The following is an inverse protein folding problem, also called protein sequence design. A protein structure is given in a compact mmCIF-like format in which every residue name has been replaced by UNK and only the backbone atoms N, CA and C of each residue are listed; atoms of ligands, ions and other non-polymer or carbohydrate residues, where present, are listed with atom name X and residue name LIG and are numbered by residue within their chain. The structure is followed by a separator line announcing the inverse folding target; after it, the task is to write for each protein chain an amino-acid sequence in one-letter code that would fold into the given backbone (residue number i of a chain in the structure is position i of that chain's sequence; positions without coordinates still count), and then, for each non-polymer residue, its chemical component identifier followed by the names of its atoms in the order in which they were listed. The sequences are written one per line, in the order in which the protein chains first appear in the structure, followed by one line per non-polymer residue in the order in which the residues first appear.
data_IF_533631516638
#
_entry.id   IF_533631516638
#
_cell.length_a   1.000
_cell.length_b   1.000
_cell.length_c   1.000
_cell.angle_alpha   90.00
_cell.angle_beta   90.00
_cell.angle_gamma   90.00
#
_symmetry.space_group_name_H-M   'P 1'
#
loop_
_entity.id
_entity.type
_entity.pdbx_description
1 polymer ?
#
# COMPACT_ATOMS: atom_id res chain seq x y z
N UNK A 1 51.30 -64.11 -40.84
CA UNK A 1 52.56 -63.90 -40.20
C UNK A 1 52.19 -63.35 -38.92
N UNK A 2 52.60 -64.45 -38.02
CA UNK A 2 52.81 -63.93 -36.72
C UNK A 2 54.28 -63.93 -36.53
N UNK A 3 54.87 -63.41 -35.67
CA UNK A 3 54.26 -62.73 -33.89
C UNK A 3 55.02 -62.13 -33.47
N UNK A 4 54.23 -61.48 -32.21
CA UNK A 4 55.22 -61.20 -30.74
C UNK A 4 56.02 -60.50 -30.25
N UNK A 5 56.10 -59.23 -30.03
CA UNK A 5 57.07 -59.26 -28.48
C UNK A 5 56.63 -58.45 -27.22
N UNK A 6 56.56 -59.37 -26.08
CA UNK A 6 56.47 -58.30 -24.43
C UNK A 6 58.04 -58.55 -24.62
N UNK A 7 58.51 -57.28 -23.51
CA UNK A 7 59.33 -57.62 -22.51
C UNK A 7 59.50 -56.46 -21.67
N UNK A 8 59.31 -56.06 -20.65
CA UNK A 8 59.55 -56.67 -19.33
C UNK A 8 60.76 -55.16 -18.92
N UNK A 9 60.64 -54.69 -18.03
CA UNK A 9 62.08 -53.64 -16.89
C UNK A 9 61.38 -52.77 -15.87
N UNK A 10 61.17 -53.65 -14.76
CA UNK A 10 61.34 -52.97 -13.20
C UNK A 10 62.29 -52.00 -12.58
N UNK A 11 61.80 -50.96 -11.97
CA UNK A 11 61.93 -50.70 -10.85
C UNK A 11 61.07 -49.05 -10.06
N UNK A 12 60.01 -49.57 -8.93
CA UNK A 12 60.45 -49.33 -7.98
C UNK A 12 60.76 -47.70 -7.16
N UNK A 13 59.61 -47.02 -7.17
CA UNK A 13 59.77 -46.71 -5.34
C UNK A 13 58.50 -45.86 -5.11
N UNK A 14 56.84 -46.34 -5.01
CA UNK A 14 57.54 -46.89 -2.88
C UNK A 14 56.94 -45.37 -2.03
N UNK A 15 56.01 -45.16 -1.50
CA UNK A 15 55.56 -44.77 -0.04
C UNK A 15 54.55 -43.99 -0.29
N UNK A 16 53.26 -44.65 -0.03
CA UNK A 16 52.80 -44.90 1.72
C UNK A 16 52.74 -43.60 2.29
N UNK A 17 51.84 -43.17 2.80
CA UNK A 17 50.41 -43.43 3.03
C UNK A 17 49.84 -42.34 3.69
N UNK A 18 48.58 -42.74 4.57
CA UNK A 18 47.86 -41.73 5.58
C UNK A 18 47.52 -40.79 5.68
N UNK A 19 45.65 -41.04 5.22
CA UNK A 19 44.49 -40.42 5.82
C UNK A 19 44.54 -40.39 7.66
N UNK A 20 44.70 -38.87 8.20
CA UNK A 20 44.16 -38.44 9.56
C UNK A 20 43.39 -37.37 9.15
N UNK A 21 41.99 -37.38 9.87
CA UNK A 21 40.79 -36.41 10.02
C UNK A 21 41.68 -35.99 10.90
N UNK A 22 41.11 -34.63 10.88
CA UNK A 22 40.51 -33.66 12.00
C UNK A 22 40.47 -32.11 10.91
N UNK A 23 39.22 -31.23 11.32
CA UNK A 23 39.48 -29.95 11.10
C UNK A 23 38.23 -30.05 10.04
N UNK A 24 36.87 -30.16 10.73
CA UNK A 24 35.50 -29.47 10.46
C UNK A 24 35.84 -27.86 10.25
N UNK A 25 35.33 -27.33 9.04
CA UNK A 25 34.71 -26.21 8.90
C UNK A 25 33.86 -26.24 8.07
N UNK A 26 32.64 -26.66 8.55
CA UNK A 26 31.99 -26.67 7.88
C UNK A 26 31.18 -25.32 8.12
N UNK A 27 31.22 -24.37 6.56
CA UNK A 27 30.48 -23.30 6.48
C UNK A 27 29.03 -23.94 5.99
N UNK A 28 28.46 -24.63 6.79
CA UNK A 28 26.74 -24.25 6.97
C UNK A 28 26.17 -23.02 6.38
N UNK A 29 26.27 -22.81 5.21
CA UNK A 29 25.53 -21.85 4.47
C UNK A 29 24.13 -22.06 5.04
N UNK A 30 23.61 -21.62 5.78
CA UNK A 30 21.40 -21.54 5.88
C UNK A 30 21.63 -21.20 4.73
N UNK A 31 21.25 -21.76 3.84
CA UNK A 31 20.41 -21.34 2.83
C UNK A 31 19.01 -22.10 3.01
N UNK A 32 18.00 -21.38 3.77
CA UNK A 32 16.71 -21.54 4.50
C UNK A 32 15.90 -21.23 2.82
N UNK A 33 15.54 -23.36 2.46
CA UNK A 33 14.76 -23.46 1.39
C UNK A 33 13.78 -23.41 2.61
N UNK A 34 13.36 -22.04 2.33
CA UNK A 34 11.91 -22.28 2.52
C UNK A 34 11.11 -22.73 1.43
N UNK A 35 10.64 -24.67 1.84
CA UNK A 35 9.79 -24.58 1.06
C UNK A 35 8.64 -24.21 1.14
N UNK A 36 8.24 -23.48 0.21
CA UNK A 36 7.16 -22.16 -0.12
C UNK A 36 5.95 -23.02 -0.26
N UNK A 37 5.53 -23.18 1.45
CA UNK A 37 4.20 -23.69 1.61
C UNK A 37 3.47 -22.56 0.05
N UNK A 38 2.83 -23.25 -0.42
CA UNK A 38 1.84 -23.06 -1.70
C UNK A 38 0.40 -23.22 -0.56
N UNK A 39 0.45 -22.25 0.32
CA UNK A 39 -0.60 -21.50 1.47
C UNK A 39 -1.30 -21.28 -0.54
N UNK A 40 -2.49 -21.17 -0.16
CA UNK A 40 -3.29 -20.10 -1.25
C UNK A 40 -3.67 -18.72 -0.76
N UNK A 41 -2.86 -17.95 -0.51
CA UNK A 41 -2.94 -16.97 0.30
C UNK A 41 -2.10 -15.92 -1.10
N UNK A 42 -2.85 -15.34 -1.85
CA UNK A 42 -2.03 -14.19 -2.30
C UNK A 42 -2.04 -13.23 -1.33
N UNK A 43 -0.90 -12.57 -1.54
CA UNK A 43 -0.54 -11.34 -0.49
C UNK A 43 -1.48 -10.29 -0.82
N UNK A 44 -2.38 -10.06 0.44
CA UNK A 44 -3.68 -9.19 0.86
C UNK A 44 -3.29 -7.63 1.21
N UNK A 45 -3.39 -6.56 0.72
CA UNK A 45 -3.23 -5.58 1.13
C UNK A 45 -4.51 -4.79 1.57
N UNK A 46 -4.19 -4.44 2.57
CA UNK A 46 -5.51 -2.95 3.29
C UNK A 46 -4.81 -2.03 3.31
N UNK A 47 -5.53 -1.18 2.59
CA UNK A 47 -4.82 0.16 2.64
C UNK A 47 -5.69 1.39 3.29
N UNK A 48 -5.85 2.39 4.28
CA UNK A 48 -6.45 3.03 4.67
C UNK A 48 -5.79 4.35 4.58
N UNK A 49 -5.92 5.33 4.19
CA UNK A 49 -5.81 6.41 3.78
C UNK A 49 -6.37 7.53 4.85
N UNK A 50 -5.85 7.81 6.32
CA UNK A 50 -6.40 8.96 7.48
C UNK A 50 -6.17 10.46 6.82
N UNK A 51 -7.08 11.25 5.82
CA UNK A 51 -6.56 12.94 5.59
C UNK A 51 -6.25 13.48 6.60
N UNK A 52 -5.00 14.35 6.11
CA UNK A 52 -5.49 15.58 7.50
C UNK A 52 -4.51 14.56 8.83
N UNK A 53 -3.95 13.56 8.73
CA UNK A 53 -3.39 13.36 10.14
C UNK A 53 -1.96 13.18 10.10
N UNK A 54 -1.54 14.36 10.87
CA UNK A 54 -0.72 15.18 10.66
C UNK A 54 0.35 14.04 12.19
N UNK A 55 1.61 14.12 11.87
CA UNK A 55 2.48 13.05 12.50
C UNK A 55 2.47 12.83 14.11
N UNK A 56 1.93 13.92 14.59
CA UNK A 56 2.15 13.69 15.97
C UNK A 56 0.87 13.56 16.87
N UNK A 57 -0.29 13.17 15.82
CA UNK A 57 -1.67 13.11 16.22
C UNK A 57 -2.05 11.91 16.92
N UNK A 58 -1.38 10.95 16.67
CA UNK A 58 -1.37 9.44 17.48
C UNK A 58 -1.11 9.55 18.79
N UNK A 59 0.14 10.72 19.01
CA UNK A 59 1.36 10.47 19.95
C UNK A 59 0.35 11.52 20.94
N UNK A 60 -0.90 12.73 20.64
CA UNK A 60 -1.23 13.69 21.65
C UNK A 60 -1.89 13.28 22.58
N UNK A 61 -2.91 12.53 22.20
CA UNK A 61 -3.84 12.08 23.65
C UNK A 61 -3.60 11.09 24.20
N UNK A 62 -3.16 11.21 25.87
CA UNK A 62 -2.68 10.09 26.78
C UNK A 62 -3.98 9.26 26.66
N UNK A 63 -5.55 9.54 26.41
CA UNK A 63 -6.01 8.04 26.16
C UNK A 63 -6.24 7.66 24.91
N UNK A 64 -5.17 7.22 24.01
CA UNK A 64 -4.22 6.50 23.25
C UNK A 64 -4.76 5.62 22.10
N UNK A 65 -5.43 6.44 20.87
CA UNK A 65 -5.64 5.18 20.06
C UNK A 65 -5.39 3.67 20.36
N UNK A 66 -5.89 2.99 20.32
CA UNK A 66 -4.94 2.03 20.66
C UNK A 66 -5.54 1.04 20.14
N UNK A 67 -5.85 1.10 18.80
CA UNK A 67 -5.56 0.25 17.57
C UNK A 67 -4.59 1.11 17.07
N UNK A 68 -4.37 2.39 17.06
CA UNK A 68 -3.04 2.67 16.49
C UNK A 68 -1.50 1.92 17.03
N UNK A 69 -1.72 2.29 18.55
CA UNK A 69 -0.97 1.57 19.24
C UNK A 69 -0.56 0.47 18.98
N UNK A 70 -1.33 -0.29 18.76
CA UNK A 70 -1.65 -1.99 18.44
C UNK A 70 -0.69 -1.85 17.23
N UNK A 71 -1.23 -1.17 16.15
CA UNK A 71 -0.52 -1.55 14.78
C UNK A 71 0.71 -0.97 14.92
N UNK A 72 1.37 -0.30 15.74
CA UNK A 72 2.74 0.62 16.32
C UNK A 72 3.62 -0.72 16.98
N UNK A 73 3.11 -1.61 17.96
CA UNK A 73 3.63 -2.17 18.80
C UNK A 73 4.02 -3.90 17.87
N UNK A 74 2.77 -4.22 16.86
CA UNK A 74 2.95 -5.52 16.02
C UNK A 74 3.28 -5.14 14.64
N UNK A 75 3.80 -3.79 14.70
CA UNK A 75 4.05 -3.89 13.22
C UNK A 75 5.27 -2.85 12.95
N UNK A 76 5.13 -1.89 12.12
CA UNK A 76 6.62 -0.96 11.47
C UNK A 76 5.85 0.53 11.46
N UNK A 77 6.45 1.50 12.25
CA UNK A 77 6.04 2.66 12.56
C UNK A 77 7.10 3.60 11.74
N UNK A 78 6.58 4.67 10.65
CA UNK A 78 7.85 5.43 10.26
C UNK A 78 7.78 6.51 11.42
N UNK A 79 8.36 7.50 11.77
CA UNK A 79 8.30 8.51 12.69
C UNK A 79 7.50 10.01 12.14
N UNK A 80 7.02 10.31 10.73
CA UNK A 80 6.59 10.94 10.03
C UNK A 80 6.85 10.20 8.47
N UNK A 81 5.93 11.20 7.60
CA UNK A 81 6.34 10.85 6.40
C UNK A 81 6.02 11.60 5.67
N UNK A 82 6.55 12.51 4.97
CA UNK A 82 7.13 13.65 4.32
C UNK A 82 6.36 13.64 2.82
N UNK A 83 5.11 14.48 3.21
CA UNK A 83 4.59 14.63 2.06
C UNK A 83 5.39 15.79 0.89
N UNK A 84 5.05 15.37 -0.63
CA UNK A 84 5.72 16.27 -1.74
C UNK A 84 5.11 17.47 -1.21
N UNK A 85 5.37 18.40 -1.96
CA UNK A 85 4.70 19.60 -2.38
C UNK A 85 3.95 19.75 -3.58
N UNK A 86 2.77 20.84 -3.53
CA UNK A 86 2.19 21.20 -2.58
C UNK A 86 1.62 20.41 -1.38
N UNK A 87 1.24 20.44 -0.52
CA UNK A 87 0.96 19.56 0.64
C UNK A 87 -0.76 19.22 0.69
N UNK A 88 -1.61 19.18 -0.43
CA UNK A 88 -2.67 18.91 -0.92
C UNK A 88 -3.02 17.64 -1.28
N UNK A 89 -4.16 17.34 -1.03
CA UNK A 89 -4.65 16.07 -1.18
C UNK A 89 -4.91 15.07 -2.29
N UNK A 90 -4.84 15.69 -3.52
CA UNK A 90 -4.74 15.04 -4.60
C UNK A 90 -3.32 15.09 -4.97
N UNK A 91 -2.47 15.96 -4.72
CA UNK A 91 -1.13 15.72 -5.40
C UNK A 91 -0.40 14.42 -4.59
N UNK A 92 -0.75 14.28 -3.12
CA UNK A 92 -0.15 13.61 -2.36
C UNK A 92 -0.95 12.48 -2.27
N UNK A 93 -1.97 11.84 -2.56
CA UNK A 93 -2.71 10.69 -2.74
C UNK A 93 -2.43 10.06 -3.66
N UNK A 94 -2.02 10.78 -5.18
CA UNK A 94 -1.55 10.54 -6.17
C UNK A 94 -0.34 10.15 -6.70
N UNK A 95 0.89 10.72 -5.62
CA UNK A 95 2.19 10.40 -5.32
C UNK A 95 2.17 8.94 -4.61
N UNK A 96 1.47 8.83 -3.11
CA UNK A 96 1.65 7.50 -3.16
C UNK A 96 0.94 6.29 -3.70
N UNK A 97 0.22 6.66 -4.64
CA UNK A 97 -0.52 5.54 -5.37
C UNK A 97 0.25 5.40 -6.54
N UNK A 98 0.83 6.33 -7.13
CA UNK A 98 1.92 5.87 -8.49
C UNK A 98 3.41 5.84 -8.60
N UNK A 99 4.09 6.50 -7.10
CA UNK A 99 5.05 6.74 -6.49
C UNK A 99 6.16 7.77 -7.45
N UNK A 100 5.18 8.51 -7.95
CA UNK A 100 5.70 9.90 -8.76
C UNK A 100 5.27 11.27 -8.11
N UNK A 101 5.99 11.78 -8.44
CA UNK A 101 6.21 13.77 -7.91
C UNK A 101 5.08 14.15 -8.97
N UNK A 102 3.83 15.10 -8.79
CA UNK A 102 2.85 16.18 -9.30
C UNK A 102 3.39 16.39 -10.51
N UNK A 103 4.13 16.97 -11.36
CA UNK A 103 4.99 17.21 -12.40
C UNK A 103 4.59 16.23 -13.32
N UNK A 104 4.78 14.89 -12.59
CA UNK A 104 4.86 13.52 -13.43
C UNK A 104 3.78 13.18 -13.81
N UNK A 105 3.09 12.92 -12.53
CA UNK A 105 1.96 12.35 -12.45
C UNK A 105 0.55 12.98 -12.52
N UNK A 106 0.72 14.81 -12.88
CA UNK A 106 -0.51 15.92 -13.37
C UNK A 106 -1.37 16.80 -12.31
N UNK A 107 -1.26 15.64 -11.25
CA UNK A 107 -1.91 16.62 -10.16
C UNK A 107 -0.91 17.39 -8.86
N UNK A 108 -0.76 18.86 -9.88
CA UNK A 108 -0.29 19.46 -9.18
C UNK A 108 -0.76 20.40 -7.89
N UNK A 109 -2.24 20.24 -8.03
CA UNK A 109 -3.47 21.16 -7.30
C UNK A 109 -4.41 20.04 -7.11
N UNK A 110 -5.29 20.28 -6.02
CA UNK A 110 -6.98 20.43 -5.50
C UNK A 110 -7.69 20.89 -6.56
N UNK A 111 -7.54 22.03 -7.13
CA UNK A 111 -7.66 22.51 -8.23
C UNK A 111 -6.99 23.18 -8.99
N UNK A 112 -7.04 23.14 -10.31
CA UNK A 112 -6.20 23.18 -11.55
C UNK A 112 -6.86 23.39 -12.92
N UNK A 113 -6.13 24.48 -13.59
CA UNK A 113 -6.59 24.31 -15.32
C UNK A 113 -5.48 23.85 -16.07
N UNK A 114 -5.95 23.13 -17.31
CA UNK A 114 -5.22 22.86 -17.55
C UNK A 114 -5.02 23.33 -19.48
N UNK A 115 -4.12 24.04 -20.04
CA UNK A 115 -4.44 25.00 -21.37
C UNK A 115 -4.41 24.27 -21.83
N UNK A 116 -3.78 23.00 -22.14
CA UNK A 116 -3.64 21.93 -23.41
C UNK A 116 -5.61 21.79 -23.89
N UNK A 117 -5.76 21.14 -22.89
CA UNK A 117 -7.58 20.36 -22.91
C UNK A 117 -8.51 22.13 -22.61
N UNK A 118 -8.04 23.50 -22.13
CA UNK A 118 -9.06 24.12 -21.54
C UNK A 118 -10.11 23.81 -20.85
N UNK A 119 -9.62 22.83 -19.98
CA UNK A 119 -10.29 22.17 -18.93
C UNK A 119 -10.36 22.78 -17.32
N UNK A 120 -11.12 22.36 -16.69
CA UNK A 120 -10.54 23.17 -15.11
C UNK A 120 -10.93 21.73 -14.49
N UNK A 121 -9.42 20.60 -13.45
CA UNK A 121 -10.46 19.83 -12.52
C UNK A 121 -10.38 20.65 -11.14
N UNK A 122 -11.37 20.39 -10.57
CA UNK A 122 -11.94 20.32 -9.52
C UNK A 122 -12.76 19.33 -8.96
N UNK A 123 -12.00 19.10 -7.72
CA UNK A 123 -11.84 18.07 -6.63
C UNK A 123 -13.13 17.29 -6.63
N UNK A 124 -13.76 16.29 -6.40
CA UNK A 124 -14.92 14.86 -6.08
C UNK A 124 -15.50 16.04 -4.81
N UNK A 125 -17.05 15.92 -4.76
CA UNK A 125 -17.53 15.19 -5.88
C UNK A 125 -18.10 16.17 -7.50
N UNK A 126 -17.14 16.54 -7.33
CA UNK A 126 -17.47 17.77 -9.00
C UNK A 126 -17.17 16.41 -9.97
N UNK A 127 -18.14 16.74 -11.24
CA UNK A 127 -18.10 15.78 -12.11
C UNK A 127 -16.57 15.88 -13.11
N UNK A 128 -16.04 16.72 -12.89
CA UNK A 128 -15.01 17.56 -13.41
C UNK A 128 -13.58 16.43 -13.18
N UNK A 129 -14.09 15.94 -11.74
CA UNK A 129 -12.91 14.73 -11.20
C UNK A 129 -12.96 13.77 -11.83
N UNK A 130 -13.93 12.98 -12.62
CA UNK A 130 -13.78 11.98 -13.16
C UNK A 130 -13.01 11.91 -14.71
N UNK A 131 -13.09 12.93 -15.10
CA UNK A 131 -12.93 12.88 -16.79
C UNK A 131 -10.84 11.96 -16.72
N UNK A 132 -10.93 11.46 -17.79
CA UNK A 132 -10.14 10.44 -17.84
C UNK A 132 -9.01 11.18 -17.64
N UNK A 133 -8.53 12.13 -18.71
CA UNK A 133 -7.10 12.92 -19.19
C UNK A 133 -6.22 13.08 -18.15
N UNK A 134 -6.78 13.78 -16.86
CA UNK A 134 -6.69 14.41 -15.57
C UNK A 134 -5.62 13.06 -14.82
N UNK A 135 -6.20 11.87 -15.09
CA UNK A 135 -5.67 10.89 -14.59
C UNK A 135 -4.68 9.46 -15.47
N UNK A 136 -5.07 9.47 -16.70
CA UNK A 136 -3.98 8.89 -17.78
C UNK A 136 -2.34 8.99 -17.78
N UNK A 137 -2.00 10.54 -16.84
CA UNK A 137 -0.33 10.75 -16.74
C UNK A 137 0.25 9.36 -16.09
N UNK A 138 -0.04 9.11 -15.29
CA UNK A 138 0.29 7.62 -14.44
C UNK A 138 -0.65 6.40 -14.13
N UNK A 139 0.04 5.76 -13.93
CA UNK A 139 -0.86 4.05 -13.70
C UNK A 139 -0.68 3.87 -11.95
N UNK A 140 -1.68 4.19 -11.37
CA UNK A 140 -1.86 4.23 -10.08
C UNK A 140 -1.99 2.42 -9.40
N UNK A 141 -1.80 2.44 -8.03
CA UNK A 141 -1.33 1.38 -7.43
C UNK A 141 -2.70 0.02 -7.88
N UNK A 142 -3.87 0.41 -7.99
CA UNK A 142 -5.39 -0.36 -8.31
C UNK A 142 -5.21 -1.05 -9.57
N UNK A 143 -4.84 0.02 -10.85
CA UNK A 143 -4.71 -0.20 -11.93
C UNK A 143 -3.40 -1.07 -11.96
N UNK A 144 -2.41 -1.05 -11.73
CA UNK A 144 -1.47 -2.41 -11.76
C UNK A 144 -1.95 -3.69 -11.11
N UNK A 145 -2.57 -3.55 -10.05
CA UNK A 145 -3.42 -5.12 -9.57
C UNK A 145 -4.44 -5.77 -10.41
N UNK A 146 -4.93 -4.56 -11.31
CA UNK A 146 -6.29 -5.21 -11.92
C UNK A 146 -5.33 -5.64 -13.48
N UNK A 147 -4.39 -5.13 -13.97
CA UNK A 147 -3.58 -5.55 -14.69
C UNK A 147 -3.31 -7.14 -15.02
N UNK A 148 -2.24 -7.50 -13.78
CA UNK A 148 -1.94 -8.47 -13.04
C UNK A 148 -3.00 -9.28 -12.59
N UNK A 149 -4.12 -9.17 -12.87
CA UNK A 149 -5.24 -10.30 -12.75
C UNK A 149 -5.54 -9.98 -10.98
N UNK A 150 -4.91 -9.48 -10.11
CA UNK A 150 -5.48 -9.00 -9.29
C UNK A 150 -6.99 -7.91 -9.55
N UNK A 151 -7.76 -8.60 -8.08
CA UNK A 151 -9.05 -7.88 -8.10
C UNK A 151 -8.81 -6.46 -7.14
N UNK A 152 -9.52 -5.40 -7.26
CA UNK A 152 -9.53 -4.14 -6.37
C UNK A 152 -10.57 -3.77 -5.71
N UNK A 153 -11.09 -3.43 -4.79
CA UNK A 153 -12.26 -2.82 -3.80
C UNK A 153 -11.88 -1.39 -3.03
N UNK A 154 -12.09 0.01 -3.86
CA UNK A 154 -11.90 1.30 -3.76
C UNK A 154 -13.27 1.82 -2.68
N UNK A 155 -13.12 2.18 -1.36
CA UNK A 155 -13.86 3.00 -0.69
C UNK A 155 -13.61 4.34 -0.54
N UNK A 156 -14.82 5.09 -0.91
CA UNK A 156 -14.48 6.71 -1.32
C UNK A 156 -13.27 7.43 -1.76
N UNK A 157 -12.54 6.44 -2.19
CA UNK A 157 -11.10 6.55 -3.44
C UNK A 157 -11.36 7.43 -4.18
N UNK A 158 -11.15 8.58 -4.48
CA UNK A 158 -11.41 9.24 -5.90
C UNK A 158 -10.42 8.86 -6.76
N UNK A 159 -11.12 9.04 -8.02
CA UNK A 159 -10.47 8.07 -8.92
C UNK A 159 -10.54 6.11 -9.45
N UNK A 160 -11.72 6.12 -8.60
CA UNK A 160 -12.30 4.48 -8.57
C UNK A 160 -13.38 4.62 -9.42
N UNK A 161 -13.78 5.81 -9.95
CA UNK A 161 -15.01 6.22 -10.93
C UNK A 161 -14.36 5.97 -12.44
N UNK A 162 -13.03 6.51 -12.13
CA UNK A 162 -12.23 6.85 -13.77
C UNK A 162 -11.83 5.54 -14.33
N UNK A 163 -12.20 5.64 -15.59
CA UNK A 163 -11.21 4.93 -16.63
C UNK A 163 -9.82 4.85 -16.88
N UNK A 164 -8.74 4.86 -15.79
CA UNK A 164 -7.53 5.27 -16.28
C UNK A 164 -6.90 4.08 -16.92
N UNK A 165 -6.17 4.55 -18.19
CA UNK A 165 -5.95 3.12 -18.96
C UNK A 165 -6.90 1.83 -19.51
N UNK A 166 -7.81 2.39 -19.86
CA UNK A 166 -8.76 1.44 -20.14
C UNK A 166 -8.98 0.52 -18.78
N UNK A 167 -8.89 0.89 -17.86
CA UNK A 167 -9.45 -0.28 -16.78
C UNK A 167 -9.71 0.73 -15.54
N UNK A 168 -10.66 -0.05 -14.89
CA UNK A 168 -11.24 0.69 -13.46
C UNK A 168 -11.08 -0.72 -12.74
N UNK A 169 -11.37 0.33 -10.86
CA UNK A 169 -10.82 -1.30 -10.16
C UNK A 169 -12.51 -2.06 -9.80
N UNK A 170 -12.47 -3.47 -9.38
CA UNK A 170 -13.33 -4.92 -9.83
C UNK A 170 -14.37 -4.03 -8.90
N UNK A 171 -14.11 -2.75 -7.60
CA UNK A 171 -15.55 -2.57 -7.11
C UNK A 171 -14.75 -0.94 -6.76
N UNK A 172 -16.11 -0.46 -6.86
CA UNK A 172 -15.54 1.25 -6.69
C UNK A 172 -17.21 1.60 -5.90
N UNK A 173 -16.71 2.20 -4.56
CA UNK A 173 -17.79 2.92 -4.10
C UNK A 173 -17.20 4.45 -3.84
N UNK A 174 -18.00 5.39 -4.55
CA UNK A 174 -17.77 6.16 -5.09
C UNK A 174 -17.94 7.79 -3.83
N UNK A 175 -16.26 8.53 -3.70
CA UNK A 175 -16.52 9.23 -2.75
C UNK A 175 -18.34 9.79 -2.79
N UNK A 176 -18.65 10.69 -1.72
CA UNK A 176 -19.78 11.39 -1.53
C UNK A 176 -19.68 12.49 -0.58
N UNK A 177 -20.23 13.24 -0.92
CA UNK A 177 -20.40 14.43 0.25
C UNK A 177 -21.95 14.83 0.20
N UNK A 178 -22.66 15.05 1.19
CA UNK A 178 -23.59 15.75 1.42
C UNK A 178 -23.65 16.78 2.21
N UNK A 179 -24.07 17.75 1.35
CA UNK A 179 -24.46 19.09 2.22
C UNK A 179 -23.79 19.83 3.21
N UNK A 180 -22.57 19.75 2.91
CA UNK A 180 -21.19 20.54 4.15
C UNK A 180 -20.94 19.44 4.87
N UNK A 181 -21.25 18.17 5.30
CA UNK A 181 -20.33 16.99 5.83
C UNK A 181 -20.65 15.69 5.43
N UNK A 182 -20.26 14.72 6.20
CA UNK A 182 -21.03 13.14 6.12
C UNK A 182 -20.67 12.70 7.27
N UNK A 183 -22.35 12.39 7.58
CA UNK A 183 -22.99 12.75 9.08
C UNK A 183 -22.26 10.92 9.53
N UNK A 184 -22.99 10.01 8.53
CA UNK A 184 -22.51 8.64 8.92
C UNK A 184 -21.36 8.15 8.69
N UNK A 185 -19.98 8.79 8.77
CA UNK A 185 -18.54 8.46 8.30
C UNK A 185 -18.25 7.55 8.23
N UNK A 186 -18.59 7.78 10.19
CA UNK A 186 -17.92 6.34 10.43
C UNK A 186 -18.56 5.32 11.46
N UNK A 187 -19.94 5.61 11.07
CA UNK A 187 -20.66 4.00 10.75
C UNK A 187 -20.44 3.40 9.41
N UNK A 188 -20.03 4.55 8.27
CA UNK A 188 -20.00 3.58 6.99
C UNK A 188 -18.45 3.24 6.84
N UNK A 189 -17.33 3.63 7.17
CA UNK A 189 -16.05 3.41 7.31
C UNK A 189 -15.70 1.92 8.54
N UNK A 190 -16.82 1.63 8.89
CA UNK A 190 -16.70 0.59 10.59
C UNK A 190 -17.02 0.01 9.30
N UNK A 191 -18.23 -0.37 8.56
CA UNK A 191 -18.85 -1.15 7.97
C UNK A 191 -17.94 -1.63 6.30
N UNK A 192 -17.26 -0.67 6.25
CA UNK A 192 -16.25 -1.11 4.74
C UNK A 192 -15.17 -1.77 5.35
N UNK A 193 -14.94 -1.48 6.77
CA UNK A 193 -13.62 -2.14 7.08
C UNK A 193 -14.10 -3.90 7.43
N UNK A 194 -15.23 -3.94 8.10
CA UNK A 194 -15.47 -5.21 8.10
C UNK A 194 -15.81 -6.25 6.71
N UNK A 195 -16.32 -5.24 6.33
CA UNK A 195 -16.40 -5.76 4.46
C UNK A 195 -14.87 -5.98 3.85
N UNK A 196 -14.24 -5.59 3.95
CA UNK A 196 -13.06 -5.11 3.65
C UNK A 196 -12.02 -6.71 3.77
N UNK A 197 -12.25 -7.00 5.08
CA UNK A 197 -11.89 -7.78 5.99
C UNK A 197 -12.28 -9.20 5.71
N UNK A 198 -13.62 -9.36 5.19
CA UNK A 198 -14.53 -10.12 4.95
C UNK A 198 -13.82 -10.60 3.42
N UNK A 199 -13.78 -9.85 2.18
CA UNK A 199 -13.25 -10.04 1.00
C UNK A 199 -12.05 -10.40 1.05
N UNK A 200 -10.89 -9.75 1.38
CA UNK A 200 -9.62 -10.70 1.96
C UNK A 200 -9.59 -11.57 2.37
N UNK A 201 -10.49 -11.72 3.15
CA UNK A 201 -10.34 -13.19 3.94
C UNK A 201 -11.00 -14.26 3.10
N UNK A 202 -11.55 -14.05 2.15
CA UNK A 202 -12.22 -14.95 1.72
C UNK A 202 -11.35 -15.36 -0.16
N UNK A 203 -10.48 -14.52 -0.06
CA UNK A 203 -9.66 -14.61 -1.29
C UNK A 203 -10.64 -13.63 -2.67
N UNK A 204 -11.93 -12.89 -2.41
CA UNK A 204 -12.38 -12.77 -3.45
C UNK A 204 -11.62 -11.33 -4.12
N UNK A 205 -11.09 -10.07 -3.01
CA UNK A 205 -9.97 -9.37 -3.60
C UNK A 205 -8.54 -9.43 -2.70
N UNK A 206 -7.84 -9.07 -3.64
CA UNK A 206 -6.63 -9.01 -3.38
C UNK A 206 -5.93 -7.63 -2.71
N UNK A 207 -7.39 -6.46 -2.84
CA UNK A 207 -6.58 -4.73 -2.74
C UNK A 207 -7.65 -4.18 -2.36
N UNK A 208 -7.65 -3.79 -1.38
CA UNK A 208 -8.85 -2.84 -0.62
C UNK A 208 -8.18 -1.91 -0.28
N UNK A 209 -8.68 -0.42 -0.48
CA UNK A 209 -8.07 0.56 -0.13
C UNK A 209 -9.39 1.49 0.33
N UNK A 210 -9.14 2.35 1.69
CA UNK A 210 -10.44 3.06 2.40
C UNK A 210 -9.65 4.71 2.72
N UNK A 211 -10.79 5.47 2.28
CA UNK A 211 -10.17 7.30 2.40
C UNK A 211 -11.16 7.08 3.92
N UNK A 212 -10.30 8.18 4.42
CA UNK A 212 -11.57 8.41 5.80
C UNK A 212 -10.82 10.28 5.81
N UNK A 213 -11.74 10.81 5.76
CA UNK A 213 -11.72 12.47 6.04
C UNK A 213 -11.96 13.39 6.89
N UNK A 214 -12.51 12.49 7.84
CA UNK A 214 -13.24 13.34 8.86
C UNK A 214 -11.54 14.01 9.92
N UNK A 215 -11.03 13.80 9.88
CA UNK A 215 -9.24 14.32 10.92
C UNK A 215 -8.89 15.82 9.71
N UNK A 216 -9.17 15.96 8.55
CA UNK A 216 -9.15 17.00 8.13
C UNK A 216 -9.79 17.75 7.71
N UNK A 217 -11.01 17.34 7.80
CA UNK A 217 -12.18 18.46 7.88
C UNK A 217 -12.77 19.23 8.97
N UNK A 218 -12.52 18.05 10.28
CA UNK A 218 -12.84 19.09 11.46
C UNK A 218 -10.87 19.78 11.61
N UNK A 219 -10.20 19.53 10.85
CA UNK A 219 -8.99 20.12 10.93
C UNK A 219 -9.17 21.66 10.32
N UNK A 220 -9.26 21.75 8.98
CA UNK A 220 -9.99 22.71 8.40
C UNK A 220 -11.22 23.52 9.07
N UNK A 221 -12.32 23.25 9.79
CA UNK A 221 -13.45 23.89 9.73
C UNK A 221 -13.21 23.99 11.76
N UNK A 222 -12.25 24.20 12.43
CA UNK A 222 -12.11 24.67 13.82
C UNK A 222 -10.18 24.23 14.64
N UNK A 223 -9.74 23.86 13.40
CA UNK A 223 -8.26 24.33 13.60
C UNK A 223 -7.48 23.14 13.96
N UNK A 224 -6.29 22.85 13.89
CA UNK A 224 -5.18 21.72 13.91
C UNK A 224 -5.26 20.94 15.76
N UNK A 225 -5.63 21.90 16.90
CA UNK A 225 -5.42 21.54 17.64
C UNK A 225 -7.16 21.71 18.72
N UNK A 226 -7.78 21.87 17.91
CA UNK A 226 -9.25 22.06 18.46
C UNK A 226 -9.70 20.17 18.73
N UNK A 227 -10.59 20.98 19.99
CA UNK A 227 -11.31 19.66 20.23
C UNK A 227 -12.21 18.70 19.77
N UNK A 228 -12.87 19.68 18.60
CA UNK A 228 -13.33 19.16 17.35
C UNK A 228 -12.79 17.82 16.92
N UNK A 229 -11.69 18.51 16.37
CA UNK A 229 -10.87 17.44 15.74
C UNK A 229 -10.09 16.11 16.52
N UNK A 230 -9.93 16.52 17.61
CA UNK A 230 -9.74 15.26 18.83
C UNK A 230 -10.40 14.38 18.83
N UNK A 231 -12.04 14.93 18.99
CA UNK A 231 -13.09 13.89 19.07
C UNK A 231 -12.94 12.90 18.05
N UNK A 232 -12.77 13.23 16.70
CA UNK A 232 -12.82 12.96 15.36
C UNK A 232 -12.04 11.36 15.54
N UNK A 233 -10.41 11.55 16.26
CA UNK A 233 -9.78 10.41 16.35
C UNK A 233 -9.76 9.26 17.41
N UNK A 234 -11.08 10.29 18.47
CA UNK A 234 -11.53 9.00 19.78
C UNK A 234 -13.20 8.19 18.92
N UNK A 235 -13.51 8.52 18.05
CA UNK A 235 -14.57 7.41 17.80
C UNK A 235 -13.71 6.04 17.21
N UNK A 236 -14.44 4.93 17.50
CA UNK A 236 -14.39 3.29 17.54
C UNK A 236 -14.58 2.99 16.23
N UNK A 237 -13.67 3.65 15.33
CA UNK A 237 -13.96 3.43 13.39
C UNK A 237 -12.77 3.03 13.00
N UNK A 238 -11.84 3.67 12.81
CA UNK A 238 -10.47 3.64 12.27
C UNK A 238 -9.84 3.25 13.46
N UNK A 239 -9.64 3.98 14.55
CA UNK A 239 -8.51 3.84 15.85
C UNK A 239 -8.52 2.90 16.44
N UNK A 240 -9.73 1.90 16.67
CA UNK A 240 -9.81 0.93 17.26
C UNK A 240 -10.29 -0.33 16.85
N UNK A 241 -10.63 -0.61 15.57
CA UNK A 241 -11.07 -1.85 14.86
C UNK A 241 -9.62 -2.00 13.81
N UNK A 242 -8.21 -1.36 14.15
CA UNK A 242 -7.59 -2.46 13.97
C UNK A 242 -6.36 -2.88 14.82
N UNK A 243 -7.18 -2.89 16.15
CA UNK A 243 -6.46 -3.78 17.58
C UNK A 243 -7.30 -4.58 17.95
#
# INVERSE_FOLDING_TARGET
MSPVNQDTGTLMLACIGLFLCAGQSSSFGYYSHSESNQGDGANKLLLILVDGCRWDYPDQDSTGLPGFRKLAENGVRAPYVTPIFPANSYPNWYTIMTGLYAESHGFVQNMMYDAHFGDFFLMAPNDTASVSHWWDSAEPLWITAEKNGLRSALYWWDGCQVEIRGRKPTFCRKYKYVGYAWPTVNEDTRDALLTALQLLGNNEIQLVQIYYEPVDFYGHKYGPNSLERKKQQKKKTVFYFLG
#
